data_IF_259971841677
#
_entry.id   IF_259971841677
#
_cell.length_a   1.000
_cell.length_b   1.000
_cell.length_c   1.000
_cell.angle_alpha   90.00
_cell.angle_beta   90.00
_cell.angle_gamma   90.00
#
_symmetry.space_group_name_H-M   'P 1'
#
loop_
_entity.id
_entity.type
_entity.pdbx_description
1 polymer ?
#
# COMPACT_ATOMS: atom_id res chain seq x y z
N UNK A 1 23.73 4.05 -9.16
CA UNK A 1 21.90 3.41 -8.14
C UNK A 1 20.88 4.20 -8.65
N UNK A 2 20.39 5.07 -8.58
CA UNK A 2 19.17 6.11 -8.97
C UNK A 2 19.05 5.63 -10.44
N UNK A 3 20.50 5.88 -11.37
CA UNK A 3 20.34 5.86 -12.83
C UNK A 3 20.47 4.06 -13.08
N UNK A 4 21.02 3.81 -12.70
CA UNK A 4 20.88 1.77 -12.54
C UNK A 4 19.60 1.49 -12.33
N UNK A 5 19.08 1.97 -11.62
CA UNK A 5 17.49 1.91 -10.97
C UNK A 5 16.50 2.05 -12.41
N UNK A 6 16.88 3.33 -13.16
CA UNK A 6 16.02 3.57 -14.77
C UNK A 6 16.39 2.63 -15.59
N UNK A 7 17.47 2.26 -15.76
CA UNK A 7 17.93 1.62 -16.67
C UNK A 7 17.38 0.41 -16.76
N UNK A 8 16.63 -0.04 -15.60
CA UNK A 8 16.06 -1.54 -15.52
C UNK A 8 15.01 -2.16 -16.20
N UNK A 9 14.56 -2.91 -16.71
CA UNK A 9 13.23 -3.54 -17.23
C UNK A 9 12.11 -3.14 -16.40
N UNK A 10 11.44 -2.85 -17.04
CA UNK A 10 9.74 -2.42 -16.32
C UNK A 10 9.71 -3.41 -14.97
N UNK A 11 9.57 -4.88 -15.34
CA UNK A 11 9.50 -5.75 -14.68
C UNK A 11 9.93 -5.36 -13.16
N UNK A 12 11.39 -5.29 -13.74
CA UNK A 12 12.69 -5.30 -12.81
C UNK A 12 12.30 -4.27 -12.02
N UNK A 13 12.00 -2.84 -12.37
CA UNK A 13 11.58 -1.74 -11.75
C UNK A 13 10.46 -1.83 -10.62
N UNK A 14 9.26 -2.67 -11.40
CA UNK A 14 8.44 -2.97 -10.04
C UNK A 14 8.54 -4.02 -9.36
N UNK A 15 9.33 -4.73 -9.26
CA UNK A 15 9.96 -5.56 -8.16
C UNK A 15 11.22 -4.68 -7.35
N UNK A 16 11.43 -4.23 -7.66
CA UNK A 16 12.23 -3.52 -6.70
C UNK A 16 11.64 -2.19 -6.00
N UNK A 17 10.70 -1.44 -6.59
CA UNK A 17 9.78 -0.51 -5.44
C UNK A 17 8.79 -1.24 -5.09
N UNK A 18 8.12 -2.81 -4.98
CA UNK A 18 7.46 -3.53 -4.46
C UNK A 18 8.45 -3.55 -3.56
N UNK A 19 9.76 -4.19 -3.55
CA UNK A 19 10.22 -4.61 -2.65
C UNK A 19 10.83 -3.32 -1.27
N UNK A 20 10.74 -1.87 -2.03
CA UNK A 20 11.24 -0.94 -1.19
C UNK A 20 9.89 -0.40 -0.74
N UNK A 21 8.67 -0.36 -1.36
CA UNK A 21 7.72 -0.36 -0.69
C UNK A 21 7.54 -1.56 1.18
N UNK A 22 7.71 -2.64 0.52
CA UNK A 22 7.68 -3.44 1.70
C UNK A 22 8.86 -3.29 3.38
N UNK A 23 9.70 -2.48 2.56
CA UNK A 23 10.67 -2.62 3.45
C UNK A 23 10.41 -1.16 4.54
N UNK A 24 9.67 -0.08 3.56
CA UNK A 24 9.48 0.78 4.71
C UNK A 24 7.57 0.14 5.19
N UNK A 25 7.12 -0.43 4.67
CA UNK A 25 5.92 -0.76 5.41
C UNK A 25 6.73 -1.84 6.92
N UNK A 26 7.53 -2.07 6.55
CA UNK A 26 7.98 -3.55 7.46
C UNK A 26 8.62 -2.26 8.83
N UNK A 27 9.21 -0.89 8.40
CA UNK A 27 10.12 -0.36 9.67
C UNK A 27 8.28 0.40 10.18
N UNK A 28 7.15 0.62 9.67
CA UNK A 28 6.22 1.76 10.13
C UNK A 28 5.62 0.76 10.97
N UNK A 29 5.75 0.73 11.84
CA UNK A 29 4.70 0.17 13.17
C UNK A 29 3.25 1.06 13.38
N UNK A 30 3.35 2.10 13.64
CA UNK A 30 2.53 2.63 13.27
C UNK A 30 1.30 2.20 12.45
N UNK A 31 1.72 2.56 11.09
CA UNK A 31 1.09 2.35 10.34
C UNK A 31 0.43 0.46 10.33
N UNK A 32 1.39 -0.13 10.74
CA UNK A 32 0.90 -1.45 11.31
C UNK A 32 -0.24 -1.67 12.25
N UNK A 33 -0.11 -0.68 13.03
CA UNK A 33 -1.05 -0.57 14.33
C UNK A 33 -2.50 -0.57 13.27
N UNK A 34 -2.15 0.99 13.31
CA UNK A 34 -3.64 1.49 12.74
C UNK A 34 -4.04 0.53 11.10
N UNK A 35 -3.42 -0.44 10.82
CA UNK A 35 -3.71 -1.42 9.79
C UNK A 35 -4.52 -2.81 10.70
N UNK A 36 -3.87 -2.92 11.39
CA UNK A 36 -4.64 -3.91 12.19
C UNK A 36 -6.20 -3.65 12.75
N UNK A 37 -5.72 -2.78 13.04
CA UNK A 37 -7.01 -1.99 14.21
C UNK A 37 -8.02 -1.97 13.10
N UNK A 38 -7.88 -1.50 11.63
CA UNK A 38 -8.80 -1.32 10.74
C UNK A 38 -9.52 -2.98 10.32
N UNK A 39 -8.55 -3.85 10.22
CA UNK A 39 -8.76 -5.67 10.09
C UNK A 39 -9.78 -6.00 11.00
N UNK A 40 -9.26 -5.47 12.16
CA UNK A 40 -10.60 -6.58 13.07
C UNK A 40 -11.33 -5.28 13.22
N UNK A 41 -11.84 -4.48 12.73
CA UNK A 41 -12.80 -3.70 13.02
C UNK A 41 -14.14 -3.99 12.63
N UNK A 42 -15.10 -4.52 13.40
CA UNK A 42 -16.50 -4.89 13.35
C UNK A 42 -17.77 -4.40 13.36
N UNK A 43 -17.26 -3.03 13.33
CA UNK A 43 -18.69 -2.40 13.34
C UNK A 43 -18.83 -1.78 11.55
N UNK A 44 -19.57 -2.03 11.34
CA UNK A 44 -20.24 -1.52 10.05
C UNK A 44 -20.55 -0.15 9.65
N UNK A 45 -20.73 0.42 10.83
CA UNK A 45 -20.53 2.07 10.94
C UNK A 45 -19.41 2.61 10.25
N UNK A 46 -17.63 2.19 10.43
CA UNK A 46 -16.66 2.62 9.93
C UNK A 46 -16.25 2.28 8.99
N UNK A 47 -17.64 1.17 7.67
CA UNK A 47 -17.42 0.45 6.73
C UNK A 47 -17.33 1.37 5.36
N UNK A 48 -16.85 1.49 4.47
CA UNK A 48 -16.62 1.94 3.09
C UNK A 48 -17.92 0.83 2.05
N UNK A 49 -18.95 1.42 1.68
CA UNK A 49 -19.40 0.40 0.30
C UNK A 49 -18.26 0.66 -0.37
N UNK A 50 -18.93 -0.48 -1.42
CA UNK A 50 -17.67 -0.52 -2.73
C UNK A 50 -18.08 0.44 -4.01
N UNK A 51 -19.10 1.20 -3.41
CA UNK A 51 -19.24 2.03 -4.43
C UNK A 51 -18.31 3.31 -4.51
N UNK A 52 -19.03 3.59 -2.94
CA UNK A 52 -18.52 4.69 -2.27
C UNK A 52 -16.75 4.59 -2.65
N UNK A 53 -16.02 3.01 -2.33
CA UNK A 53 -14.60 2.95 -2.63
C UNK A 53 -13.93 3.69 -3.75
N UNK A 54 -15.38 3.07 -4.92
CA UNK A 54 -15.09 3.39 -6.21
C UNK A 54 -14.74 4.56 -6.64
N UNK A 55 -15.84 5.36 -6.10
CA UNK A 55 -15.71 6.85 -6.13
C UNK A 55 -14.67 7.52 -6.07
N UNK A 56 -14.08 6.79 -4.66
CA UNK A 56 -13.12 7.96 -4.16
C UNK A 56 -11.74 7.68 -5.05
N UNK A 57 -12.05 6.42 -5.22
CA UNK A 57 -10.51 5.97 -5.75
C UNK A 57 -10.30 5.27 -6.70
N UNK A 58 -10.95 5.38 -7.96
CA UNK A 58 -11.09 5.48 -9.18
C UNK A 58 -10.30 6.54 -10.22
N UNK A 59 -9.30 7.32 -9.55
CA UNK A 59 -8.57 8.34 -10.16
C UNK A 59 -7.33 7.49 -10.86
#
# INVERSE_FOLDING_TARGET
MKNEAADLPSKEQRELIAYLIALQTARDEEFKTKLAGKIDDSDPAHWVTLDDAQKRYAG
#
